data_IF_687776174661
#
_entry.id   IF_687776174661
#
_cell.length_a   1.000
_cell.length_b   1.000
_cell.length_c   1.000
_cell.angle_alpha   90.00
_cell.angle_beta   90.00
_cell.angle_gamma   90.00
#
_symmetry.space_group_name_H-M   'P 1'
#
loop_
_entity.id
_entity.type
_entity.pdbx_description
1 polymer ?
#
# COMPACT_ATOMS: atom_id res chain seq x y z
N UNK A 1 -17.71 6.60 12.82
CA UNK A 1 -17.76 6.43 11.56
C UNK A 1 -16.04 5.92 11.22
N UNK A 2 -16.37 4.64 10.36
CA UNK A 2 -15.51 3.77 10.06
C UNK A 2 -14.38 4.08 9.13
N UNK A 3 -13.39 4.32 9.13
CA UNK A 3 -12.27 4.73 7.86
C UNK A 3 -12.43 4.64 6.69
N UNK A 4 -12.80 5.27 5.61
CA UNK A 4 -13.72 4.61 3.79
C UNK A 4 -12.89 3.99 3.21
N UNK A 5 -11.05 4.68 3.95
CA UNK A 5 -10.35 4.47 2.34
C UNK A 5 -9.45 3.28 2.78
N UNK A 6 -9.32 2.12 1.42
CA UNK A 6 -8.32 1.51 1.69
C UNK A 6 -7.24 1.69 0.30
N UNK A 7 -5.95 2.04 0.88
CA UNK A 7 -5.14 2.19 -0.08
C UNK A 7 -4.21 1.19 -0.51
N UNK A 8 -4.15 0.74 -2.30
CA UNK A 8 -3.51 -0.45 -2.37
C UNK A 8 -2.15 -0.25 -3.08
N UNK A 9 -0.86 -0.82 -2.68
CA UNK A 9 0.15 -0.45 -3.50
C UNK A 9 1.07 -1.57 -3.70
N UNK A 10 0.66 -1.89 -5.44
CA UNK A 10 1.78 -2.84 -5.69
C UNK A 10 3.13 -2.80 -5.66
N UNK A 11 3.65 -3.67 -5.36
CA UNK A 11 5.22 -3.54 -5.20
C UNK A 11 5.83 -4.52 -6.25
N UNK A 12 7.44 -3.87 -6.49
CA UNK A 12 8.26 -5.31 -6.79
C UNK A 12 10.04 -4.89 -6.58
N UNK A 13 10.11 -4.98 -5.67
CA UNK A 13 11.45 -4.59 -4.97
C UNK A 13 11.86 -2.91 -5.27
N UNK A 14 10.69 -2.76 -4.30
CA UNK A 14 10.50 -1.15 -4.07
C UNK A 14 10.86 -0.32 -2.84
N UNK A 15 11.56 -1.61 -1.82
CA UNK A 15 12.42 -0.69 -0.81
C UNK A 15 12.82 0.15 -0.46
N UNK A 16 13.65 0.72 -1.45
CA UNK A 16 14.16 2.12 -1.54
C UNK A 16 13.05 3.41 -1.61
N UNK A 17 11.86 2.94 -2.56
CA UNK A 17 10.95 4.12 -2.29
C UNK A 17 9.82 4.04 -1.23
N UNK A 18 9.32 2.70 -0.51
CA UNK A 18 8.45 2.39 0.13
C UNK A 18 8.15 2.92 1.33
N UNK A 19 9.37 3.21 2.04
CA UNK A 19 9.35 4.35 3.48
C UNK A 19 8.52 5.86 3.00
N UNK A 20 8.75 6.24 2.14
CA UNK A 20 8.74 7.66 2.01
C UNK A 20 7.18 7.67 1.53
N UNK A 21 7.04 6.78 0.44
CA UNK A 21 5.10 6.51 0.17
C UNK A 21 4.88 6.23 1.34
N UNK A 22 5.02 5.25 2.28
CA UNK A 22 3.74 4.96 3.54
C UNK A 22 3.99 6.15 4.55
N UNK A 23 5.33 6.46 4.67
CA UNK A 23 5.41 8.02 5.23
C UNK A 23 4.39 8.87 4.89
N UNK A 24 3.75 9.41 3.83
CA UNK A 24 3.14 10.09 3.08
C UNK A 24 1.70 9.79 3.40
N UNK A 25 1.61 8.89 3.77
CA UNK A 25 -0.11 8.45 4.25
C UNK A 25 -0.19 8.17 5.54
N UNK A 26 0.65 8.44 6.52
CA UNK A 26 0.10 9.05 7.84
C UNK A 26 -0.61 9.98 8.34
N UNK A 27 -0.62 10.76 7.89
CA UNK A 27 -2.06 12.11 8.25
C UNK A 27 -2.99 11.43 7.82
N UNK A 28 -3.57 10.98 6.49
CA UNK A 28 -4.27 10.05 6.48
C UNK A 28 -5.01 9.14 7.36
N UNK A 29 -3.88 8.28 8.03
CA UNK A 29 -4.14 6.86 8.54
C UNK A 29 -4.78 8.36 9.95
N UNK A 30 -3.71 8.64 10.30
CA UNK A 30 -4.02 9.56 11.66
C UNK A 30 -5.35 10.42 11.76
N UNK A 31 -5.92 10.86 10.94
CA UNK A 31 -7.21 11.49 10.64
C UNK A 31 -8.22 10.46 10.48
N UNK A 32 -8.06 9.16 10.42
CA UNK A 32 -9.41 8.42 10.72
C UNK A 32 -9.42 8.49 8.95
N UNK A 33 -8.80 8.80 8.02
CA UNK A 33 -9.53 8.62 6.56
C UNK A 33 -8.97 7.20 6.13
N UNK A 34 -7.99 6.67 6.11
CA UNK A 34 -7.12 5.60 5.63
C UNK A 34 -7.28 4.33 6.62
N UNK A 35 -8.16 3.59 6.52
CA UNK A 35 -8.69 2.53 6.93
C UNK A 35 -7.38 1.26 6.86
N UNK A 36 -6.49 1.17 6.27
CA UNK A 36 -5.73 0.61 6.09
C UNK A 36 -5.04 0.60 4.67
N UNK A 37 -4.00 -0.09 5.22
CA UNK A 37 -2.77 0.00 3.78
C UNK A 37 -2.67 -1.55 3.24
N UNK A 38 -2.74 -1.55 1.67
CA UNK A 38 -2.58 -3.16 1.41
C UNK A 38 -1.09 -3.24 0.28
N UNK A 39 -0.50 -3.71 0.65
CA UNK A 39 1.01 -3.80 -0.51
C UNK A 39 0.39 -4.92 -0.89
N UNK A 40 0.60 -5.15 -2.27
CA UNK A 40 0.45 -6.15 -3.26
C UNK A 40 1.51 -6.86 -3.46
N UNK A 41 2.56 -7.05 -3.36
CA UNK A 41 3.71 -7.68 -3.62
C UNK A 41 3.90 -8.94 -4.41
N UNK A 42 4.44 -8.38 -5.68
CA UNK A 42 4.54 -9.58 -6.76
C UNK A 42 6.00 -10.50 -6.38
N UNK A 43 6.70 -10.59 -5.44
CA UNK A 43 7.67 -11.37 -5.26
C UNK A 43 9.03 -10.62 -4.99
N UNK A 44 8.70 -9.90 -4.08
CA UNK A 44 10.01 -8.55 -4.14
C UNK A 44 10.95 -9.69 -3.78
N UNK A 45 12.49 -9.36 -3.92
CA UNK A 45 13.66 -10.20 -3.35
C UNK A 45 14.76 -9.36 -2.43
N UNK A 46 14.19 -7.95 -2.41
CA UNK A 46 14.76 -6.93 -1.54
C UNK A 46 13.75 -6.85 0.26
N UNK A 47 14.02 -5.91 0.96
CA UNK A 47 13.55 -5.54 2.21
C UNK A 47 11.84 -5.39 1.95
N UNK A 48 11.99 -4.98 0.94
CA UNK A 48 10.07 -4.83 0.45
C UNK A 48 8.97 -5.16 1.56
N UNK A 49 8.78 -6.58 1.45
CA UNK A 49 8.13 -7.05 2.31
C UNK A 49 8.03 -6.48 3.73
N UNK A 50 9.09 -6.66 4.59
CA UNK A 50 9.62 -6.49 5.43
C UNK A 50 9.83 -5.20 6.43
N UNK A 51 9.74 -4.20 5.07
CA UNK A 51 9.30 -2.96 5.53
C UNK A 51 8.28 -2.22 5.85
N UNK A 52 7.39 -2.85 4.29
CA UNK A 52 6.04 -2.63 4.88
C UNK A 52 5.10 -2.96 6.14
N UNK A 53 5.51 -4.58 6.58
CA UNK A 53 5.15 -5.06 7.21
C UNK A 53 5.68 -4.24 8.94
N UNK A 54 6.66 -4.23 8.99
CA UNK A 54 7.16 -2.69 10.18
C UNK A 54 6.77 -1.63 10.51
N UNK A 55 5.79 -1.37 9.44
CA UNK A 55 5.25 0.02 9.28
C UNK A 55 3.35 -0.25 9.41
N UNK A 56 3.14 -1.42 9.54
CA UNK A 56 1.62 -1.84 9.98
C UNK A 56 0.96 -1.97 8.68
N UNK A 57 1.56 -2.10 7.43
CA UNK A 57 0.62 -2.50 6.65
C UNK A 57 0.27 -3.90 6.33
N UNK A 58 -0.42 -4.52 5.71
CA UNK A 58 -1.21 -5.89 5.41
C UNK A 58 -0.33 -6.12 4.27
N UNK A 59 0.42 -7.19 4.30
CA UNK A 59 0.88 -7.38 3.20
C UNK A 59 0.36 -8.45 2.42
N UNK A 60 0.50 -8.93 0.89
CA UNK A 60 -0.02 -10.00 0.22
C UNK A 60 0.50 -10.14 -0.61
N UNK A 61 1.03 -11.56 -0.63
CA UNK A 61 2.19 -11.83 -1.53
C UNK A 61 1.09 -12.77 -3.24
N UNK A 62 2.06 -12.25 -4.18
CA UNK A 62 1.10 -13.14 -5.30
C UNK A 62 2.35 -13.19 -6.33
N UNK A 63 1.87 -13.82 -7.69
CA UNK A 63 2.40 -13.43 -8.73
C UNK A 63 2.47 -12.01 -9.35
N UNK A 64 3.89 -11.81 -10.00
CA UNK A 64 3.96 -10.38 -10.26
C UNK A 64 3.25 -9.98 -11.64
N UNK A 65 2.63 -8.96 -11.58
CA UNK A 65 2.00 -8.18 -12.70
C UNK A 65 0.65 -7.32 -12.10
N UNK A 66 0.85 -5.86 -12.36
CA UNK A 66 0.09 -4.89 -12.32
C UNK A 66 -1.01 -4.94 -11.86
N UNK A 67 -1.39 -5.62 -12.68
CA UNK A 67 -3.04 -5.65 -12.72
C UNK A 67 -3.38 -7.00 -11.84
N UNK A 68 -2.43 -7.80 -11.51
CA UNK A 68 -2.92 -9.17 -10.81
C UNK A 68 -2.43 -8.75 -9.57
N UNK A 69 -1.47 -8.02 -9.16
CA UNK A 69 -1.62 -6.97 -8.05
C UNK A 69 -2.29 -6.60 -7.17
N UNK A 70 -3.30 -5.35 -8.15
CA UNK A 70 -4.35 -4.48 -8.04
C UNK A 70 -5.67 -4.98 -8.10
N UNK A 71 -5.49 -6.23 -8.32
CA UNK A 71 -6.55 -7.40 -8.20
C UNK A 71 -6.55 -8.04 -7.02
N UNK A 72 -5.62 -8.67 -6.58
CA UNK A 72 -5.26 -9.11 -5.30
C UNK A 72 -5.07 -8.24 -4.14
N UNK A 73 -4.47 -7.19 -4.21
CA UNK A 73 -5.39 -5.69 -3.18
C UNK A 73 -6.48 -5.37 -2.93
N UNK A 74 -7.27 -5.53 -4.00
CA UNK A 74 -8.70 -4.67 -3.73
C UNK A 74 -9.60 -5.89 -3.38
N UNK A 75 -8.99 -7.23 -3.52
CA UNK A 75 -10.18 -8.02 -3.17
C UNK A 75 -10.16 -8.26 -1.71
N UNK A 76 -9.49 -8.10 -1.51
CA UNK A 76 -8.55 -7.82 0.47
C UNK A 76 -8.97 -6.85 1.28
N UNK A 77 -9.51 -5.80 0.43
CA UNK A 77 -9.72 -4.25 0.33
C UNK A 77 -11.12 -4.20 1.57
N UNK A 78 -11.31 -3.87 2.90
CA UNK A 78 -12.69 -3.90 3.14
C UNK A 78 -13.04 -2.05 3.48
N UNK A 79 -12.31 -1.12 2.91
CA UNK A 79 -13.06 0.07 2.58
C UNK A 79 -14.16 0.17 1.82
N UNK A 80 -15.00 1.45 1.93
CA UNK A 80 -15.50 1.65 1.16
C UNK A 80 -14.98 2.29 -0.16
N UNK A 81 -14.08 2.63 -0.39
CA UNK A 81 -12.93 3.62 -1.54
C UNK A 81 -11.54 2.61 -1.92
N UNK A 82 -11.47 2.29 -2.63
CA UNK A 82 -10.15 2.27 -3.12
C UNK A 82 -8.85 2.96 -3.52
N UNK A 83 -7.97 3.87 -3.21
CA UNK A 83 -6.92 4.20 -3.88
C UNK A 83 -5.59 3.84 -4.51
N UNK A 84 -5.46 3.53 -5.46
CA UNK A 84 -4.02 2.95 -5.83
C UNK A 84 -2.80 4.01 -5.74
N UNK A 85 -1.91 2.97 -5.31
CA UNK A 85 -0.44 4.03 -5.32
C UNK A 85 0.43 3.37 -5.80
N UNK A 86 1.40 3.88 -6.95
CA UNK A 86 2.57 3.52 -6.91
C UNK A 86 3.69 3.71 -5.61
N UNK A 87 4.19 2.89 -5.12
CA UNK A 87 5.53 2.24 -4.32
C UNK A 87 6.72 3.67 -4.68
N UNK A 88 6.25 4.54 -5.77
CA UNK A 88 7.63 5.77 -5.70
C UNK A 88 6.30 6.87 -6.08
N UNK A 89 5.17 6.68 -5.89
CA UNK A 89 4.46 8.03 -5.37
C UNK A 89 4.86 8.72 -4.50
N UNK A 90 5.16 9.90 -4.56
CA UNK A 90 5.22 11.03 -3.20
C UNK A 90 3.97 12.20 -3.45
N UNK A 91 3.07 12.16 -2.17
CA UNK A 91 1.67 12.86 -2.38
C UNK A 91 2.54 14.09 -2.16
N UNK A 92 2.24 14.94 -3.09
CA UNK A 92 3.02 16.44 -2.99
C UNK A 92 1.82 17.40 -2.26
N UNK A 93 1.91 18.01 -1.66
CA UNK A 93 1.48 19.34 -1.11
C UNK A 93 1.00 20.37 -2.35
N UNK A 94 1.86 20.61 -2.74
CA UNK A 94 1.78 21.59 -3.97
C UNK A 94 0.92 21.33 -5.02
#
# INVERSE_FOLDING_TARGET
MPAPLSVIIPTLNAGEDLPACLAALMPGAESGLVREVIIADGGSEDATPAIADSAGADVIEGPAGRAKQLISGASRARGDWLLFLHADTVLSRD
#
